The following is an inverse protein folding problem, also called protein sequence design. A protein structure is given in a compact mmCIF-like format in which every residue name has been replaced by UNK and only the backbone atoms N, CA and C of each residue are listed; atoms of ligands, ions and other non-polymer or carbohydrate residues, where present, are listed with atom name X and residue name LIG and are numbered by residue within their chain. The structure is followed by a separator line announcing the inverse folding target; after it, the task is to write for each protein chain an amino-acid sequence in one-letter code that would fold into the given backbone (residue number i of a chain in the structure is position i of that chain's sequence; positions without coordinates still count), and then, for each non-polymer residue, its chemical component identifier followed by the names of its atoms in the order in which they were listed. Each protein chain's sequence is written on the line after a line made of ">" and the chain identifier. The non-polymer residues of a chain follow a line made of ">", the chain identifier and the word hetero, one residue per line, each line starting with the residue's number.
data_IF_487884264891
#
_entry.id   IF_487884264891
#
_cell.length_a   1.000
_cell.length_b   1.000
_cell.length_c   1.000
_cell.angle_alpha   90.00
_cell.angle_beta   90.00
_cell.angle_gamma   90.00
#
_symmetry.space_group_name_H-M   'P 1'
#
loop_
_entity.id
_entity.type
_entity.pdbx_description
1 polymer ?
#
# COMPACT_ATOMS: atom_id res chain seq x y z
N UNK A 1 24.79 15.11 -25.09
CA UNK A 1 24.36 15.45 -24.26
C UNK A 1 23.55 15.13 -24.22
N UNK A 2 22.80 15.22 -23.89
CA UNK A 2 21.83 14.89 -23.98
C UNK A 2 21.09 15.37 -23.41
N UNK A 3 20.71 15.04 -23.19
CA UNK A 3 20.40 15.41 -22.30
C UNK A 3 19.17 15.47 -21.87
N UNK A 4 18.52 15.69 -22.02
CA UNK A 4 18.01 15.05 -21.32
C UNK A 4 16.74 14.82 -21.15
N UNK A 5 17.02 14.61 -20.52
CA UNK A 5 16.02 14.21 -19.83
C UNK A 5 15.05 15.48 -19.12
N UNK A 6 15.11 16.21 -19.35
CA UNK A 6 14.54 17.63 -18.84
C UNK A 6 12.91 17.52 -19.55
N UNK A 7 12.56 17.55 -20.31
CA UNK A 7 11.35 17.68 -20.74
C UNK A 7 10.20 16.77 -20.03
N UNK A 8 10.72 16.16 -19.87
CA UNK A 8 10.03 14.73 -19.08
C UNK A 8 9.04 14.99 -18.23
N UNK A 9 9.14 16.11 -17.12
CA UNK A 9 9.34 16.73 -16.18
C UNK A 9 7.80 16.60 -15.58
N UNK A 10 7.37 17.19 -16.20
CA UNK A 10 5.29 17.40 -15.66
C UNK A 10 5.01 15.97 -16.09
N UNK A 11 4.85 14.90 -17.10
CA UNK A 11 4.81 13.39 -17.14
C UNK A 11 5.51 13.05 -16.58
N UNK A 12 6.83 13.34 -16.27
CA UNK A 12 7.82 12.61 -15.27
C UNK A 12 7.11 11.99 -14.27
N UNK A 13 6.15 13.11 -13.10
CA UNK A 13 5.62 12.80 -11.94
C UNK A 13 5.27 11.47 -12.00
N UNK A 14 4.47 10.56 -12.86
CA UNK A 14 4.02 9.65 -12.68
C UNK A 14 5.33 8.63 -13.50
N UNK A 15 6.02 8.72 -14.48
CA UNK A 15 6.50 8.22 -14.50
C UNK A 15 8.03 8.02 -13.93
N UNK A 16 7.94 8.90 -13.02
CA UNK A 16 9.35 8.81 -12.35
C UNK A 16 8.99 8.00 -11.10
N UNK A 17 7.46 7.96 -10.31
CA UNK A 17 7.12 6.76 -9.85
C UNK A 17 7.74 5.59 -10.26
N UNK A 18 7.29 5.30 -11.55
CA UNK A 18 7.36 4.06 -12.08
C UNK A 18 8.76 3.94 -12.05
N UNK A 19 9.48 4.90 -12.41
CA UNK A 19 10.79 4.18 -12.81
C UNK A 19 11.74 3.83 -11.44
N UNK A 20 11.13 4.95 -10.40
CA UNK A 20 11.31 4.26 -9.05
C UNK A 20 11.30 3.03 -8.42
N UNK A 21 10.16 2.64 -8.65
CA UNK A 21 9.42 1.38 -8.39
C UNK A 21 10.13 0.26 -9.19
N UNK A 22 10.83 0.62 -10.75
CA UNK A 22 11.63 -0.35 -11.12
C UNK A 22 12.53 -0.50 -11.57
N UNK A 23 13.44 0.80 -10.40
CA UNK A 23 14.94 0.85 -9.91
C UNK A 23 14.90 0.07 -8.31
N UNK A 24 14.06 0.07 -7.87
CA UNK A 24 14.47 -0.24 -6.30
C UNK A 24 13.99 -1.56 -6.71
N UNK A 25 14.16 -2.28 -8.03
CA UNK A 25 14.11 -3.58 -7.91
C UNK A 25 14.69 -4.87 -6.40
N UNK A 26 15.42 -4.15 -6.06
CA UNK A 26 15.37 -4.91 -4.78
C UNK A 26 14.91 -4.14 -3.22
N UNK A 27 14.83 -5.17 -2.73
CA UNK A 27 14.63 -4.88 -1.46
C UNK A 27 13.02 -4.86 -1.50
N UNK A 28 12.19 -4.41 -0.20
CA UNK A 28 11.11 -5.10 0.17
C UNK A 28 10.02 -3.91 0.18
N UNK A 29 10.51 -2.40 -0.04
CA UNK A 29 9.63 -1.44 -0.88
C UNK A 29 9.43 -1.90 -2.52
N UNK A 30 10.14 -2.28 -2.88
CA UNK A 30 10.51 -2.38 -4.77
C UNK A 30 9.41 -3.81 -4.62
N UNK A 31 9.32 -4.97 -3.86
CA UNK A 31 8.89 -5.60 -4.10
C UNK A 31 7.15 -5.40 -3.59
N UNK A 32 6.98 -4.82 -2.45
CA UNK A 32 5.68 -4.18 -2.60
C UNK A 32 5.29 -3.84 -3.34
N UNK A 33 5.83 -3.01 -4.02
CA UNK A 33 5.19 -1.82 -4.71
C UNK A 33 4.61 -2.82 -6.52
N UNK A 34 5.50 -3.43 -6.47
CA UNK A 34 5.74 -4.73 -7.70
C UNK A 34 4.17 -5.39 -7.56
N UNK A 35 3.87 -6.08 -6.11
CA UNK A 35 3.23 -6.49 -6.01
C UNK A 35 1.78 -6.08 -5.64
N UNK A 36 1.93 -5.13 -5.11
CA UNK A 36 0.32 -4.32 -5.17
C UNK A 36 -0.22 -4.01 -6.04
N UNK A 37 1.16 -3.08 -7.06
CA UNK A 37 0.89 -2.16 -8.46
C UNK A 37 -0.27 -3.53 -9.12
N UNK A 38 0.10 -5.07 -9.10
CA UNK A 38 -0.76 -5.64 -10.02
C UNK A 38 -2.23 -5.83 -9.63
N UNK A 39 -2.25 -5.33 -8.49
CA UNK A 39 -3.82 -6.24 -8.01
C UNK A 39 -4.73 -4.46 -8.80
N UNK A 40 -5.35 -5.17 -8.92
CA UNK A 40 -6.52 -3.89 -9.54
C UNK A 40 -7.18 -3.09 -9.27
N UNK A 41 -7.03 -1.90 -9.83
CA UNK A 41 -7.52 -0.78 -8.77
C UNK A 41 -6.58 -0.11 -8.25
N UNK A 42 -5.37 -0.45 -7.97
CA UNK A 42 -4.45 -0.53 -7.12
C UNK A 42 -3.57 0.97 -7.56
N UNK A 43 -3.31 1.70 -6.61
CA UNK A 43 -2.76 3.44 -7.00
C UNK A 43 -1.88 3.06 -5.59
N UNK A 44 -0.33 3.57 -6.22
CA UNK A 44 0.43 3.51 -5.73
C UNK A 44 1.08 5.35 -5.56
N UNK A 45 1.05 5.49 -4.89
CA UNK A 45 1.16 7.10 -4.20
C UNK A 45 2.48 7.35 -2.87
N UNK A 46 3.45 8.13 -3.32
CA UNK A 46 4.34 8.64 -2.46
C UNK A 46 3.63 9.56 -1.14
N UNK A 47 3.30 9.93 -0.33
CA UNK A 47 2.49 10.60 0.74
C UNK A 47 3.34 10.63 2.03
N UNK A 48 3.57 11.90 2.64
CA UNK A 48 4.10 11.57 3.91
C UNK A 48 5.01 10.72 4.26
N UNK A 49 6.05 10.60 3.68
CA UNK A 49 7.32 9.94 3.88
C UNK A 49 6.71 8.65 3.51
N UNK A 50 5.29 8.08 3.26
CA UNK A 50 5.58 6.73 2.58
C UNK A 50 4.87 6.28 1.61
N UNK A 51 5.21 5.50 1.15
CA UNK A 51 4.15 4.79 -0.52
C UNK A 51 3.21 4.30 0.35
N UNK A 52 2.02 4.80 -0.37
CA UNK A 52 0.63 4.36 -0.11
C UNK A 52 -0.35 4.02 -1.00
N UNK A 53 -0.90 2.79 -0.75
CA UNK A 53 -2.05 1.89 -0.97
C UNK A 53 -3.31 2.35 -1.40
N UNK A 54 -3.81 2.67 -2.13
CA UNK A 54 -5.59 3.17 -2.35
C UNK A 54 -6.22 1.73 -3.25
N UNK A 55 -7.33 1.88 -3.14
CA UNK A 55 -8.17 1.12 -3.92
C UNK A 55 -9.01 2.27 -3.99
N UNK A 56 -9.38 2.94 -5.24
CA UNK A 56 -9.79 4.20 -5.38
C UNK A 56 -9.53 5.59 -4.49
N UNK A 57 -10.74 5.84 -3.77
CA UNK A 57 -10.31 6.86 -2.37
C UNK A 57 -9.55 6.24 -1.24
N UNK A 58 -9.76 5.12 -1.23
CA UNK A 58 -9.74 3.78 -0.37
C UNK A 58 -7.99 3.56 0.29
N UNK A 59 -7.75 4.38 1.27
CA UNK A 59 -6.10 3.73 1.58
C UNK A 59 -6.33 2.66 2.56
N UNK A 60 -5.57 1.44 2.27
CA UNK A 60 -5.57 0.22 2.64
C UNK A 60 -4.19 -0.23 3.30
N UNK A 61 -3.04 0.14 2.99
CA UNK A 61 -2.00 -0.13 3.12
C UNK A 61 -1.17 1.38 3.29
N UNK A 62 0.20 0.96 4.09
CA UNK A 62 1.34 2.02 3.45
C UNK A 62 2.90 1.53 4.11
N UNK A 63 3.86 1.62 3.76
CA UNK A 63 4.82 1.43 3.79
C UNK A 63 5.98 2.34 3.81
N UNK A 64 7.28 2.72 4.30
CA UNK A 64 7.88 3.71 4.70
C UNK A 64 9.08 4.06 3.38
N UNK A 65 9.04 5.49 2.70
CA UNK A 65 10.13 5.55 1.89
C UNK A 65 11.42 5.53 2.63
N UNK A 66 11.96 5.78 3.60
CA UNK A 66 13.11 5.69 3.96
C UNK A 66 13.56 3.74 3.88
N UNK A 67 14.71 3.57 3.31
CA UNK A 67 15.08 2.17 3.51
C UNK A 67 15.24 1.64 5.27
N UNK A 68 15.60 2.80 5.93
CA UNK A 68 15.69 2.03 7.74
C UNK A 68 14.60 1.60 8.48
N UNK A 69 13.40 2.46 7.90
CA UNK A 69 12.23 2.06 8.44
C UNK A 69 11.85 0.48 7.44
N UNK A 70 10.92 -0.33 8.88
CA UNK A 70 10.46 -1.22 8.61
C UNK A 70 8.93 -1.70 8.62
N UNK A 71 8.38 -0.85 8.96
CA UNK A 71 6.36 -0.54 9.83
C UNK A 71 6.07 -0.84 8.50
N UNK A 72 5.26 -1.84 8.29
CA UNK A 72 4.05 -1.89 6.98
C UNK A 72 2.45 -1.72 7.94
N UNK A 73 2.00 -0.55 7.79
CA UNK A 73 0.68 -0.37 8.28
C UNK A 73 -0.06 -0.56 7.47
N UNK A 74 -1.02 -1.98 7.78
CA UNK A 74 -2.22 -2.65 7.22
C UNK A 74 -3.48 -2.12 7.95
N UNK A 75 -4.81 -2.15 7.03
CA UNK A 75 -5.70 -1.22 7.79
C UNK A 75 -6.85 -2.69 7.52
N UNK A 76 -7.23 -3.62 8.45
CA UNK A 76 -8.14 -4.94 8.56
C UNK A 76 -9.35 -4.35 9.39
N UNK A 77 -9.92 -5.43 8.66
CA UNK A 77 -11.52 -5.77 9.19
C UNK A 77 -11.49 -6.03 10.30
N UNK A 78 -12.21 -5.82 11.48
CA UNK A 78 -12.35 -6.43 13.06
C UNK A 78 -11.74 -8.08 12.96
N UNK A 79 -12.30 -8.70 12.48
CA UNK A 79 -11.77 -10.25 12.35
C UNK A 79 -10.13 -10.82 12.06
N UNK A 80 -9.45 -10.00 11.17
CA UNK A 80 -8.41 -9.99 10.68
C UNK A 80 -7.65 -9.52 11.24
N UNK A 81 -7.92 -8.10 11.85
CA UNK A 81 -7.21 -7.21 12.83
C UNK A 81 -6.61 -8.34 13.62
N UNK A 82 -7.76 -9.05 14.59
CA UNK A 82 -7.23 -9.98 15.50
C UNK A 82 -6.43 -11.14 15.19
N UNK A 83 -6.58 -11.34 14.17
CA UNK A 83 -5.90 -12.49 13.35
C UNK A 83 -4.24 -12.30 13.83
N UNK A 84 -4.24 -11.01 12.62
CA UNK A 84 -3.00 -10.26 12.24
C UNK A 84 -2.01 -10.53 13.71
N UNK A 85 -2.90 -9.47 14.64
CA UNK A 85 -2.12 -9.38 16.05
C UNK A 85 -1.85 -10.50 16.33
N UNK A 86 -2.25 -11.63 16.21
CA UNK A 86 -2.37 -12.97 17.01
C UNK A 86 -1.01 -13.48 16.28
N UNK A 87 -0.99 -13.79 14.86
CA UNK A 87 -0.02 -13.77 14.35
C UNK A 87 1.49 -12.97 14.30
N UNK A 88 1.79 -12.04 14.78
CA UNK A 88 2.61 -11.27 15.29
C UNK A 88 3.04 -10.14 14.88
N UNK A 89 2.14 -9.45 14.36
CA UNK A 89 1.63 -8.04 14.04
C UNK A 89 1.28 -7.12 15.40
N UNK A 90 1.69 -6.12 15.22
CA UNK A 90 1.55 -5.25 16.78
C UNK A 90 0.61 -4.09 15.73
N UNK A 91 -0.95 -3.59 17.48
CA UNK A 91 -1.68 -2.80 16.86
C UNK A 91 -1.26 -1.30 16.80
N UNK A 92 -1.34 -0.48 15.67
CA UNK A 92 -1.00 0.55 15.42
C UNK A 92 -1.44 1.69 16.63
N UNK A 93 0.19 2.41 16.12
CA UNK A 93 -0.13 3.01 17.85
C UNK A 93 -1.11 3.91 18.37
N UNK A 94 -1.90 4.50 17.20
CA UNK A 94 -3.28 5.77 17.17
C UNK A 94 -3.97 5.01 16.25
N UNK A 95 -3.99 4.60 15.55
CA UNK A 95 -5.06 3.85 14.31
C UNK A 95 -5.39 2.50 14.78
N UNK A 96 -5.19 2.05 15.75
CA UNK A 96 -5.62 0.47 15.91
C UNK A 96 -7.63 0.37 16.10
N UNK A 97 -7.95 1.73 16.82
CA UNK A 97 -9.11 1.72 16.58
C UNK A 97 -10.38 1.86 15.84
N UNK A 98 -9.51 1.88 14.37
CA UNK A 98 -9.70 2.11 13.22
C UNK A 98 -9.28 0.77 12.31
N UNK A 99 -8.79 -0.33 12.73
CA UNK A 99 -8.41 -1.56 12.43
C UNK A 99 -7.23 -1.58 11.46
N UNK A 100 -6.07 -0.41 11.77
CA UNK A 100 -4.71 -0.35 11.94
C UNK A 100 -3.89 -1.30 12.38
N UNK A 101 -2.84 -2.21 11.96
CA UNK A 101 -1.83 -2.87 12.63
C UNK A 101 -0.18 -2.66 11.60
N UNK A 102 0.73 -2.42 12.63
CA UNK A 102 1.89 -2.54 12.10
C UNK A 102 2.37 -4.15 11.82
N UNK A 103 2.97 -4.31 10.79
CA UNK A 103 3.81 -5.24 10.35
C UNK A 103 5.14 -5.19 10.45
N UNK A 104 6.26 -5.48 11.00
CA UNK A 104 7.50 -5.29 10.76
C UNK A 104 8.21 -5.98 9.06
N UNK A 105 8.17 -5.33 8.26
CA UNK A 105 8.81 -5.99 6.98
C UNK A 105 10.58 -5.24 6.79
N UNK A 106 11.29 -6.54 6.94
CA UNK A 106 12.84 -5.92 6.94
C UNK A 106 12.96 -6.28 5.85
N UNK A 107 12.76 -7.91 4.76
CA UNK A 107 13.24 -8.23 3.75
C UNK A 107 12.52 -8.64 3.08
N UNK A 108 12.89 -9.44 1.60
CA UNK A 108 11.98 -9.95 0.80
C UNK A 108 10.65 -11.04 1.22
N UNK A 109 11.83 -12.07 2.28
CA UNK A 109 10.96 -12.96 3.18
C UNK A 109 9.77 -12.49 4.26
N UNK A 110 9.97 -11.03 4.16
CA UNK A 110 8.66 -10.97 4.94
C UNK A 110 7.64 -9.96 4.20
N UNK A 111 8.09 -9.55 3.01
CA UNK A 111 6.71 -8.73 2.05
C UNK A 111 5.95 -10.80 1.97
N UNK A 112 6.33 -11.54 1.81
CA UNK A 112 5.96 -12.28 1.89
C UNK A 112 4.29 -13.04 2.32
N UNK A 113 5.08 -13.09 3.79
CA UNK A 113 4.70 -13.21 4.77
C UNK A 113 3.26 -12.02 5.02
N UNK A 114 3.62 -10.72 4.79
CA UNK A 114 2.51 -9.54 5.30
C UNK A 114 1.44 -10.06 3.68
N UNK A 115 2.21 -10.68 2.26
CA UNK A 115 1.05 -10.33 1.44
C UNK A 115 -0.40 -10.98 1.89
N UNK A 116 -0.16 -12.05 2.60
CA UNK A 116 -1.52 -12.33 3.03
C UNK A 116 -2.87 -11.44 3.63
N UNK A 117 -1.91 -10.67 4.68
CA UNK A 117 -2.86 -9.63 5.36
C UNK A 117 -2.81 -8.70 4.12
N UNK A 118 -2.17 -7.83 3.45
CA UNK A 118 -2.33 -6.79 2.51
C UNK A 118 -3.48 -7.22 1.90
N UNK A 119 -3.51 -8.62 1.32
CA UNK A 119 -5.09 -9.04 0.42
C UNK A 119 -6.20 -8.65 1.08
N UNK A 120 -6.26 -9.28 2.02
CA UNK A 120 -7.62 -9.12 2.74
C UNK A 120 -7.30 -7.50 2.89
N UNK A 121 -6.97 -6.98 3.46
CA UNK A 121 -7.08 -5.51 3.56
C UNK A 121 -6.98 -5.23 2.11
N UNK A 122 -6.98 -5.74 0.94
CA UNK A 122 -6.88 -4.90 -0.51
C UNK A 122 -8.29 -5.37 -0.62
N UNK A 123 -8.96 -6.51 -0.16
CA UNK A 123 -10.20 -7.08 -0.43
C UNK A 123 -11.67 -6.37 -0.01
N UNK A 124 -11.07 -5.89 1.23
CA UNK A 124 -11.84 -5.05 2.23
C UNK A 124 -12.01 -3.95 1.75
N UNK A 125 -10.96 -2.95 1.29
CA UNK A 125 -11.26 -1.77 0.75
C UNK A 125 -12.08 -1.74 -0.65
N UNK A 126 -11.56 -2.85 -1.37
CA UNK A 126 -12.21 -3.26 -2.54
C UNK A 126 -13.98 -3.20 -2.92
N UNK A 127 -14.14 -3.89 -1.62
CA UNK A 127 -15.73 -4.40 -1.19
C UNK A 127 -16.17 -3.08 -0.70
N UNK A 128 -15.58 -2.44 0.11
CA UNK A 128 -15.97 -1.09 0.66
C UNK A 128 -16.26 0.13 -0.73
N UNK A 129 -15.29 0.49 -1.33
CA UNK A 129 -15.27 1.25 -2.66
C UNK A 129 -16.79 0.57 -3.34
N UNK A 130 -16.70 -0.49 -3.93
CA UNK A 130 -17.81 -0.91 -4.68
C UNK A 130 -19.17 -0.67 -4.21
N UNK A 131 -19.02 -1.22 -2.49
CA UNK A 131 -20.89 -0.54 -1.63
C UNK A 131 -21.08 0.80 -2.41
N UNK A 132 -19.85 1.93 -2.16
CA UNK A 132 -20.50 2.84 -1.97
C UNK A 132 -20.41 3.18 -3.38
N UNK A 133 -20.15 2.52 -4.74
CA UNK A 133 -20.21 3.47 -5.58
C UNK A 133 -21.88 2.83 -6.00
N UNK A 134 -22.50 1.88 -5.13
CA UNK A 134 -23.66 1.24 -5.66
C UNK A 134 -24.45 2.26 -4.83
N UNK A 135 -24.33 2.42 -3.82
CA UNK A 135 -24.98 3.56 -3.37
C UNK A 135 -25.58 4.81 -3.94
N UNK A 136 -24.53 4.83 -4.02
CA UNK A 136 -24.63 6.60 -4.87
C UNK A 136 -25.24 6.27 -6.02
N UNK A 137 -25.33 5.15 -7.34
CA UNK A 137 -26.12 4.86 -8.00
C UNK A 137 -27.69 4.73 -7.99
N UNK A 138 -28.05 4.27 -6.99
CA UNK A 138 -29.02 3.76 -6.11
C UNK A 138 -29.36 4.78 -5.70
N UNK A 139 -29.52 6.17 -5.33
CA UNK A 139 -29.77 7.40 -4.79
C UNK A 139 -30.28 7.93 -6.03
N UNK A 140 -31.63 8.31 -5.63
CA UNK A 140 -32.55 8.80 -6.91
C UNK A 140 -32.34 10.56 -6.95
#
# INVERSE_FOLDING_TARGET
>A
MKPRPRPFRGIGSARKTRRTLERGGTGPAAELNQTLGNWPRVKITPMFGRWSYFVGPRLFACFPLRAKETDLWIRLGPEDHRRALAAGCSPHRRMSASGWVECRVESIRDVGRAVRWLRRAYEAAHGAVERGEREERDEP
#
